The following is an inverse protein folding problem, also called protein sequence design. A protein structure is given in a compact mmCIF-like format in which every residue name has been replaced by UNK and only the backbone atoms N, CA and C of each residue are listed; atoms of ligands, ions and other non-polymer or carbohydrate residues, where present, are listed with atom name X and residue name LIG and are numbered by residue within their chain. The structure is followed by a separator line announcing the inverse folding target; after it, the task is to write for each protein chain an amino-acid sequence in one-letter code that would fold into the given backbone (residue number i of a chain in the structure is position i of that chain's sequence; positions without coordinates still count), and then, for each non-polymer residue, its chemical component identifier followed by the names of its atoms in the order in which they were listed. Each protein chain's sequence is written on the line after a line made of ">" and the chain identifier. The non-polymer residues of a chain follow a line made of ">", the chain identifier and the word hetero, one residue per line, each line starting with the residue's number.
data_IF_943543876369
#
_entry.id   IF_943543876369
#
_cell.length_a   1.000
_cell.length_b   1.000
_cell.length_c   1.000
_cell.angle_alpha   90.00
_cell.angle_beta   90.00
_cell.angle_gamma   90.00
#
_symmetry.space_group_name_H-M   'P 1'
#
loop_
_entity.id
_entity.type
_entity.pdbx_description
1 polymer ?
#
# COMPACT_ATOMS: atom_id res chain seq x y z
N UNK A 1 8.39 -10.17 -16.35
CA UNK A 1 7.92 -9.00 -15.76
C UNK A 1 7.26 -8.60 -15.61
N UNK A 2 6.26 -8.21 -14.89
CA UNK A 2 4.87 -7.65 -14.59
C UNK A 2 5.54 -6.06 -14.44
N UNK A 3 5.20 -5.93 -15.31
CA UNK A 3 5.74 -4.08 -15.38
C UNK A 3 4.04 -3.27 -14.38
N UNK A 4 4.79 -3.33 -13.29
CA UNK A 4 3.61 -2.00 -12.72
C UNK A 4 3.51 -0.87 -12.73
N UNK A 5 2.88 0.15 -12.61
CA UNK A 5 2.91 1.79 -12.63
C UNK A 5 2.94 1.72 -11.12
N UNK A 6 3.74 2.68 -10.38
CA UNK A 6 3.93 2.97 -9.42
C UNK A 6 3.13 4.33 -9.38
N UNK A 7 1.69 4.49 -8.44
CA UNK A 7 1.10 5.76 -8.77
C UNK A 7 0.96 6.46 -7.41
N UNK A 8 1.82 7.64 -6.69
CA UNK A 8 1.71 7.67 -5.50
C UNK A 8 0.83 9.09 -5.30
N UNK A 9 -0.18 9.11 -6.00
CA UNK A 9 -1.51 10.07 -5.81
C UNK A 9 -2.08 9.58 -4.55
N UNK A 10 -2.01 9.20 -4.03
CA UNK A 10 -2.95 8.40 -2.85
C UNK A 10 -2.20 8.61 -1.75
N UNK A 11 -0.81 8.76 -2.09
CA UNK A 11 0.86 9.08 -0.65
C UNK A 11 0.56 10.19 -0.58
N UNK A 12 0.18 11.21 -1.06
CA UNK A 12 0.29 12.83 -1.21
C UNK A 12 -0.21 12.96 0.26
N UNK A 13 0.61 13.60 1.11
CA UNK A 13 -0.50 14.34 2.98
C UNK A 13 -1.25 15.44 2.01
N UNK A 14 -1.40 15.95 1.09
CA UNK A 14 -1.85 16.72 0.43
C UNK A 14 -3.16 16.42 -0.60
N UNK A 15 -3.36 15.19 -0.70
CA UNK A 15 -4.45 14.36 -0.87
C UNK A 15 -6.09 14.72 -0.24
N UNK A 16 -6.84 15.46 -1.11
CA UNK A 16 -7.92 15.58 -0.23
C UNK A 16 -8.27 14.88 0.79
N UNK A 17 -8.65 14.04 0.13
CA UNK A 17 -9.04 12.33 0.62
C UNK A 17 -7.87 11.99 1.76
N UNK A 18 -6.74 12.02 2.10
CA UNK A 18 -6.12 11.57 2.39
C UNK A 18 -5.83 10.19 2.94
N UNK A 19 -5.83 9.29 2.50
CA UNK A 19 -5.99 8.11 2.16
C UNK A 19 -4.81 7.17 2.30
N UNK A 20 -3.45 7.33 2.74
CA UNK A 20 -2.47 7.26 3.59
C UNK A 20 -2.34 7.66 4.67
N UNK A 21 -3.74 7.89 5.40
CA UNK A 21 -4.16 8.27 6.72
C UNK A 21 -4.91 7.26 7.70
N UNK A 22 -5.56 5.97 6.71
CA UNK A 22 -6.99 5.40 7.08
C UNK A 22 -6.44 4.26 7.43
N UNK A 23 -5.60 3.84 7.35
CA UNK A 23 -4.96 2.22 7.62
C UNK A 23 -4.12 1.63 8.44
N UNK A 24 -3.90 0.71 8.94
CA UNK A 24 -3.15 0.06 10.13
C UNK A 24 -1.56 0.13 9.99
N UNK A 25 -1.28 0.59 8.71
CA UNK A 25 0.55 0.83 8.55
C UNK A 25 0.62 2.32 9.17
N UNK A 26 -0.60 3.18 9.68
CA UNK A 26 -0.61 4.58 10.06
C UNK A 26 0.45 5.24 11.19
N UNK A 27 0.09 4.24 12.47
CA UNK A 27 0.69 3.86 13.80
C UNK A 27 2.05 3.61 13.23
N UNK A 28 2.78 3.02 12.50
CA UNK A 28 4.06 2.47 12.35
C UNK A 28 4.97 3.71 11.11
N UNK A 29 4.27 4.35 10.70
CA UNK A 29 4.60 5.49 10.38
C UNK A 29 4.64 6.41 10.85
N UNK A 30 3.92 6.49 11.80
CA UNK A 30 4.14 7.77 13.10
C UNK A 30 5.39 7.40 14.05
N UNK A 31 5.47 6.23 14.10
CA UNK A 31 6.93 5.77 14.82
C UNK A 31 7.96 5.90 14.25
N UNK A 32 7.94 6.50 12.67
CA UNK A 32 8.97 6.67 11.70
C UNK A 32 9.77 5.14 11.47
N UNK A 33 9.22 3.93 11.69
CA UNK A 33 8.72 2.77 10.83
C UNK A 33 8.50 2.96 9.35
N UNK A 34 9.29 2.78 8.48
CA UNK A 34 8.83 2.88 6.95
C UNK A 34 8.11 1.58 6.81
N UNK A 35 7.15 2.17 6.26
CA UNK A 35 5.47 1.36 5.60
C UNK A 35 5.21 1.78 4.82
N UNK A 36 4.14 0.54 4.15
CA UNK A 36 3.81 0.31 2.93
C UNK A 36 2.45 0.21 2.75
N UNK A 37 1.58 0.49 2.50
CA UNK A 37 -0.32 -0.30 2.84
C UNK A 37 -0.54 -0.29 0.72
N UNK A 38 -0.57 -1.88 0.77
CA UNK A 38 -1.28 -2.42 -0.31
C UNK A 38 -2.75 -2.34 -0.66
N UNK A 39 -3.60 -1.84 -1.24
CA UNK A 39 -4.88 -1.46 -1.38
C UNK A 39 -5.44 -1.14 -3.07
N UNK A 40 -6.58 -1.65 -2.98
CA UNK A 40 -7.65 -1.44 -4.18
C UNK A 40 -8.18 -0.22 -4.36
N UNK A 41 -8.06 0.55 -3.41
CA UNK A 41 -8.72 1.35 -2.65
C UNK A 41 -9.91 0.85 -2.49
N UNK A 42 -11.22 2.31 -2.77
CA UNK A 42 -12.43 1.50 -2.62
C UNK A 42 -13.02 0.87 -3.83
N UNK A 43 -13.95 0.62 -4.09
CA UNK A 43 -14.46 -0.53 -4.92
C UNK A 43 -16.26 0.32 -4.95
N UNK A 44 -17.01 -0.03 -5.80
CA UNK A 44 -18.82 -0.11 -5.94
C UNK A 44 -19.14 -1.12 -4.91
N UNK A 45 -18.81 -2.40 -4.47
CA UNK A 45 -19.06 -3.25 -3.18
C UNK A 45 -18.22 -2.92 -2.04
N UNK A 46 -17.41 -2.26 -2.21
CA UNK A 46 -16.94 -1.84 -0.79
C UNK A 46 -18.38 -1.65 0.63
N UNK A 47 -18.02 -2.15 1.64
CA UNK A 47 -18.80 -2.29 2.88
C UNK A 47 -20.17 -2.84 2.14
N UNK A 48 -20.45 -3.63 1.45
CA UNK A 48 -21.57 -4.31 1.12
C UNK A 48 -21.72 -5.51 1.19
N UNK A 49 -22.80 -6.17 1.12
CA UNK A 49 -23.03 -7.69 0.68
C UNK A 49 -22.14 -8.33 0.07
N UNK A 50 -21.86 -7.54 -1.29
CA UNK A 50 -21.04 -7.89 -2.58
C UNK A 50 -19.76 -7.78 -2.52
N UNK A 51 -19.43 -7.90 -1.35
CA UNK A 51 -18.01 -7.89 -1.46
C UNK A 51 -17.18 -9.12 -0.74
N UNK A 52 -17.43 -10.12 -2.00
CA UNK A 52 -17.41 -11.45 -1.93
C UNK A 52 -16.21 -11.79 -2.76
N UNK A 53 -15.95 -13.05 -2.97
CA UNK A 53 -15.07 -13.89 -3.56
C UNK A 53 -15.11 -13.87 -5.05
N UNK A 54 -16.63 -14.12 -5.42
CA UNK A 54 -16.66 -14.00 -6.73
C UNK A 54 -17.11 -12.66 -7.53
N UNK A 55 -16.36 -11.41 -6.58
CA UNK A 55 -15.90 -10.41 -7.35
C UNK A 55 -14.53 -10.20 -7.82
N UNK A 56 -13.79 -11.11 -7.22
CA UNK A 56 -12.25 -11.08 -7.20
C UNK A 56 -11.97 -11.58 -8.50
N UNK A 57 -11.07 -10.28 -9.36
CA UNK A 57 -10.16 -10.63 -10.36
C UNK A 57 -8.47 -11.51 -9.94
N UNK A 58 -8.74 -12.73 -9.81
CA UNK A 58 -7.44 -13.62 -9.31
C UNK A 58 -6.77 -13.37 -10.18
N UNK A 59 -6.79 -12.92 -11.15
CA UNK A 59 -5.43 -12.60 -11.92
C UNK A 59 -4.60 -11.49 -11.86
N UNK A 60 -5.21 -10.27 -11.25
CA UNK A 60 -4.81 -9.50 -11.19
C UNK A 60 -3.56 -9.37 -9.44
N UNK A 61 -4.76 -9.92 -8.72
CA UNK A 61 -4.31 -10.58 -7.05
C UNK A 61 -3.41 -11.34 -7.44
N UNK A 62 -3.18 -12.39 -7.95
CA UNK A 62 -1.79 -13.04 -8.17
C UNK A 62 -1.00 -12.27 -8.80
N UNK A 63 -0.86 -11.47 -8.94
CA UNK A 63 0.09 -10.79 -9.81
C UNK A 63 0.43 -9.65 -8.73
N UNK A 64 -0.18 -8.80 -8.30
CA UNK A 64 -0.07 -8.26 -6.66
C UNK A 64 0.76 -8.75 -5.69
N UNK A 65 0.35 -10.26 -5.36
CA UNK A 65 0.79 -10.67 -4.40
C UNK A 65 1.64 -11.34 -4.82
N UNK A 66 2.36 -11.79 -5.92
CA UNK A 66 3.91 -12.18 -6.17
C UNK A 66 4.94 -11.40 -6.10
N UNK A 67 3.96 -9.33 -6.36
CA UNK A 67 5.01 -8.54 -6.21
C UNK A 67 5.32 -8.06 -4.72
N UNK A 68 4.06 -8.19 -4.04
CA UNK A 68 4.31 -8.33 -2.60
C UNK A 68 5.40 -8.96 -1.48
N UNK A 69 5.20 -10.26 -2.45
CA UNK A 69 6.16 -11.53 -1.88
C UNK A 69 7.41 -10.66 -1.94
N UNK A 70 7.76 -10.44 -3.14
CA UNK A 70 8.94 -9.78 -3.91
C UNK A 70 9.92 -9.20 -2.99
N UNK A 71 8.97 -7.53 -2.69
CA UNK A 71 9.03 -7.24 -1.87
C UNK A 71 9.33 -6.86 -0.61
N UNK A 72 8.53 -8.11 -0.08
CA UNK A 72 8.92 -8.39 1.39
C UNK A 72 10.08 -9.38 1.29
N UNK A 73 10.37 -9.90 0.38
CA UNK A 73 11.54 -10.60 0.42
C UNK A 73 12.62 -9.94 0.23
N UNK A 74 12.35 -9.04 -0.70
CA UNK A 74 14.06 -8.09 -0.68
C UNK A 74 14.43 -7.23 0.27
N UNK A 75 12.63 -6.45 0.86
CA UNK A 75 13.34 -6.15 2.26
C UNK A 75 14.04 -6.46 3.23
N UNK A 76 13.18 -7.91 3.68
CA UNK A 76 13.79 -9.08 4.64
C UNK A 76 15.30 -9.53 4.80
N UNK A 77 15.62 -9.38 3.22
CA UNK A 77 17.00 -10.09 3.31
C UNK A 77 18.15 -8.81 2.72
N UNK A 78 17.67 -7.75 3.01
CA UNK A 78 18.57 -6.25 2.78
C UNK A 78 19.44 -6.57 3.68
N UNK A 79 20.75 -6.03 3.61
CA UNK A 79 22.02 -5.69 4.78
C UNK A 79 22.21 -4.35 6.07
N UNK A 80 20.63 -3.26 4.85
CA UNK A 80 20.16 -1.91 5.49
C UNK A 80 18.65 -1.89 5.53
N UNK A 81 17.96 -1.52 6.53
CA UNK A 81 16.63 -1.45 6.42
C UNK A 81 16.73 0.08 5.59
N UNK A 82 15.07 -0.02 4.94
CA UNK A 82 14.74 0.78 4.01
C UNK A 82 14.68 1.96 4.81
N UNK A 83 15.41 2.97 4.20
CA UNK A 83 15.25 4.65 4.50
C UNK A 83 14.18 5.40 4.43
N UNK A 84 13.59 6.03 5.48
CA UNK A 84 12.44 7.02 5.37
C UNK A 84 12.86 7.93 4.38
N UNK A 85 11.27 8.76 3.61
CA UNK A 85 11.67 9.78 3.08
C UNK A 85 12.16 10.79 3.34
N UNK A 86 12.93 11.58 2.32
CA UNK A 86 13.80 13.50 3.01
C UNK A 86 12.51 13.96 3.34
N UNK A 87 12.64 14.44 4.50
CA UNK A 87 11.83 15.38 5.28
C UNK A 87 10.27 14.80 5.09
N UNK A 88 9.86 13.75 5.22
CA UNK A 88 8.67 13.14 5.38
C UNK A 88 8.13 13.66 7.33
N UNK A 89 6.71 14.34 6.92
CA UNK A 89 6.15 14.51 8.17
C UNK A 89 4.57 13.71 7.99
N UNK A 90 4.04 13.37 8.96
CA UNK A 90 3.31 12.50 9.03
C UNK A 90 1.88 13.73 9.37
N UNK A 91 2.09 14.64 9.25
CA UNK A 91 1.42 15.90 9.74
C UNK A 91 0.40 15.97 8.33
N UNK A 92 -0.89 16.37 8.29
CA UNK A 92 -1.80 16.96 7.36
C UNK A 92 -2.51 18.28 7.68
#
# INVERSE_FOLDING_TARGET
>A
MSQFKLDTLWDKPTHPQGWYFRSDHLPYARAGIPAIAFTSNLHEDYHTPLDDPTRIDYTKLTRVTKWMYATGWLVANADQRPPVDAGFKLER
#
